data_IF_347916392280
#
_entry.id   IF_347916392280
#
_cell.length_a   1.000
_cell.length_b   1.000
_cell.length_c   1.000
_cell.angle_alpha   90.00
_cell.angle_beta   90.00
_cell.angle_gamma   90.00
#
_symmetry.space_group_name_H-M   'P 1'
#
loop_
_entity.id
_entity.type
_entity.pdbx_description
1 polymer ?
#
# COMPACT_ATOMS: atom_id res chain seq x y z
N UNK A 1 4.08 -1.33 -3.01
CA UNK A 1 3.58 -1.24 -4.38
C UNK A 1 3.04 -2.22 -4.78
N UNK A 2 2.27 -1.90 -5.67
CA UNK A 2 0.85 -2.82 -5.78
C UNK A 2 1.11 -2.99 -7.44
N UNK A 3 0.59 -3.86 -8.37
CA UNK A 3 0.48 -3.92 -9.68
C UNK A 3 -0.78 -4.99 -10.11
N UNK A 4 -1.41 -4.32 -11.26
CA UNK A 4 -2.49 -5.18 -11.83
C UNK A 4 -2.14 -5.68 -13.27
N UNK A 5 -2.82 -6.18 -14.05
CA UNK A 5 -2.45 -6.64 -15.52
C UNK A 5 -1.83 -4.97 -16.40
N UNK A 6 -2.89 -4.29 -16.02
CA UNK A 6 -2.31 -2.66 -17.02
C UNK A 6 -1.30 -1.52 -16.26
N UNK A 7 -1.76 -1.99 -14.16
CA UNK A 7 -1.19 -0.46 -13.79
C UNK A 7 -0.35 -0.81 -13.04
N UNK A 8 0.85 -0.13 -12.78
CA UNK A 8 1.59 -0.53 -11.20
C UNK A 8 1.47 0.98 -10.62
N UNK A 9 1.43 0.88 -9.43
CA UNK A 9 1.58 2.07 -8.24
C UNK A 9 2.56 1.66 -7.58
N UNK A 10 3.23 2.52 -6.91
CA UNK A 10 4.30 2.57 -5.96
C UNK A 10 3.80 3.94 -5.50
N UNK A 11 3.89 3.22 -4.31
CA UNK A 11 3.63 4.80 -2.71
C UNK A 11 4.43 4.61 -2.08
N UNK A 12 5.62 6.16 -1.71
CA UNK A 12 6.49 6.25 -0.94
C UNK A 12 6.11 6.37 0.60
N UNK A 13 6.71 6.27 1.37
CA UNK A 13 6.30 6.58 2.73
C UNK A 13 7.43 7.81 3.12
N UNK A 14 6.63 9.23 3.13
CA UNK A 14 7.69 10.25 3.35
C UNK A 14 7.16 10.61 4.65
N UNK A 15 8.29 10.22 5.51
CA UNK A 15 8.57 10.90 7.08
C UNK A 15 8.25 12.35 7.73
N UNK A 16 7.99 12.65 6.25
CA UNK A 16 7.80 14.57 6.77
C UNK A 16 6.48 14.44 7.32
N UNK A 17 5.79 15.73 8.10
CA UNK A 17 4.76 15.29 8.54
C UNK A 17 3.81 16.41 7.24
N UNK A 18 4.24 17.38 6.74
CA UNK A 18 3.67 18.20 5.95
C UNK A 18 3.25 17.43 4.67
N UNK A 19 3.66 15.93 4.21
CA UNK A 19 3.61 15.49 2.95
C UNK A 19 2.25 14.32 3.40
N UNK A 20 2.01 14.12 4.38
CA UNK A 20 1.05 12.84 4.62
C UNK A 20 -0.32 13.19 4.18
N UNK A 21 -0.86 14.48 3.62
CA UNK A 21 -2.38 14.22 2.96
C UNK A 21 -2.36 14.22 1.66
N UNK A 22 -1.38 14.10 1.00
CA UNK A 22 -1.58 13.43 -0.09
C UNK A 22 -0.70 12.21 -0.79
N UNK A 23 0.51 11.83 0.09
CA UNK A 23 0.73 10.98 -0.31
C UNK A 23 2.32 11.33 -1.46
N UNK A 24 3.08 10.72 -1.42
CA UNK A 24 4.10 11.18 -2.90
C UNK A 24 4.12 9.35 -3.52
N UNK A 25 4.03 9.06 -4.49
CA UNK A 25 3.85 8.21 -5.52
C UNK A 25 4.54 8.26 -6.97
N UNK A 26 3.63 7.27 -7.57
CA UNK A 26 4.45 6.85 -9.21
C UNK A 26 2.78 6.05 -9.47
N UNK A 27 1.89 6.10 -10.89
CA UNK A 27 1.53 5.40 -11.59
C UNK A 27 1.55 5.34 -12.68
N UNK A 28 2.37 4.28 -13.41
CA UNK A 28 2.61 3.82 -14.60
C UNK A 28 1.31 2.78 -15.51
N UNK A 29 0.94 3.32 -16.62
CA UNK A 29 0.05 2.46 -17.73
C UNK A 29 1.14 1.72 -18.35
N UNK A 30 1.11 0.23 -18.10
CA UNK A 30 2.40 -0.62 -18.37
C UNK A 30 1.63 -1.21 -20.01
N UNK A 31 0.79 -0.65 -20.21
CA UNK A 31 0.17 -1.29 -21.50
C UNK A 31 0.87 -0.30 -22.78
N UNK A 32 0.68 0.94 -21.98
CA UNK A 32 1.22 1.92 -22.84
C UNK A 32 2.33 2.73 -22.64
N UNK A 33 3.01 2.58 -22.03
CA UNK A 33 4.28 3.51 -21.10
C UNK A 33 5.10 1.84 -20.88
N UNK A 34 5.32 0.64 -20.82
CA UNK A 34 5.85 -0.15 -20.39
C UNK A 34 7.38 -0.26 -19.75
N UNK A 35 7.82 1.33 -20.11
CA UNK A 35 9.07 1.52 -19.80
C UNK A 35 9.06 2.68 -18.71
N UNK A 36 7.94 2.96 -18.38
CA UNK A 36 7.77 3.54 -16.80
C UNK A 36 8.06 4.67 -17.18
N UNK A 37 8.29 5.66 -18.23
CA UNK A 37 8.62 7.28 -18.49
C UNK A 37 7.96 8.01 -18.15
N UNK A 38 6.54 7.97 -17.88
CA UNK A 38 5.22 8.63 -17.82
C UNK A 38 4.78 8.52 -16.29
N UNK A 39 5.04 9.50 -15.48
CA UNK A 39 4.71 9.29 -13.95
C UNK A 39 2.95 10.15 -14.22
N UNK A 40 1.95 9.24 -13.95
CA UNK A 40 0.37 9.57 -14.15
C UNK A 40 0.08 10.04 -12.55
N UNK A 41 0.67 10.30 -11.54
CA UNK A 41 0.63 10.05 -9.87
C UNK A 41 -0.68 11.45 -10.10
N UNK A 42 -0.29 12.67 -10.51
CA UNK A 42 -1.25 13.47 -10.70
C UNK A 42 -1.73 13.75 -11.80
N UNK A 43 -2.44 13.06 -12.21
CA UNK A 43 -2.90 12.77 -13.79
C UNK A 43 -4.38 12.75 -13.08
N UNK A 44 -5.87 13.50 -13.41
CA UNK A 44 -6.91 13.93 -12.77
C UNK A 44 -7.65 12.40 -13.78
N UNK A 45 -7.18 12.05 -14.83
CA UNK A 45 -7.71 10.83 -15.67
C UNK A 45 -7.51 9.43 -14.83
N UNK A 46 -6.45 9.69 -14.12
CA UNK A 46 -6.21 8.51 -13.87
C UNK A 46 -6.44 8.51 -12.23
N UNK A 47 -7.71 9.31 -11.36
CA UNK A 47 -7.64 9.53 -10.28
C UNK A 47 -8.33 8.47 -9.69
N UNK A 48 -9.50 7.71 -10.82
CA UNK A 48 -9.96 6.40 -9.99
C UNK A 48 -9.14 4.88 -10.48
N UNK A 49 -8.00 5.09 -11.32
CA UNK A 49 -7.44 3.69 -10.89
C UNK A 49 -6.64 3.99 -9.77
N UNK A 50 -6.05 5.66 -9.50
CA UNK A 50 -5.25 5.49 -8.52
C UNK A 50 -6.09 5.18 -7.20
N UNK A 51 -6.85 5.93 -6.89
CA UNK A 51 -8.04 5.29 -5.67
C UNK A 51 -8.21 3.31 -5.79
N UNK A 52 -8.87 3.10 -7.31
CA UNK A 52 -8.39 1.49 -6.81
C UNK A 52 -7.57 0.76 -6.70
N UNK A 53 -6.15 1.13 -6.89
CA UNK A 53 -5.21 0.05 -6.54
C UNK A 53 -4.82 0.54 -5.50
N UNK A 54 -5.14 1.63 -4.74
CA UNK A 54 -4.93 2.34 -3.17
C UNK A 54 -5.36 1.18 -2.14
N UNK A 55 -6.88 1.25 -2.74
CA UNK A 55 -7.50 0.35 -2.20
C UNK A 55 -7.48 -1.06 -1.70
N UNK A 56 -7.09 -1.67 -2.94
CA UNK A 56 -6.06 -2.98 -2.95
C UNK A 56 -5.16 -3.20 -1.99
N UNK A 57 -4.14 -1.68 -2.39
CA UNK A 57 -3.25 -2.19 -1.53
C UNK A 57 -3.22 -1.56 0.40
N UNK A 58 -3.97 -1.22 0.71
CA UNK A 58 -5.25 -1.13 2.02
C UNK A 58 -5.26 -2.73 2.10
N UNK A 59 -6.21 -3.18 1.76
CA UNK A 59 -6.56 -4.07 1.89
C UNK A 59 -6.05 -5.25 1.76
N UNK A 60 -4.48 -5.36 1.22
CA UNK A 60 -3.91 -6.80 0.79
C UNK A 60 -2.71 -6.24 2.71
N UNK A 61 -2.72 -4.73 2.92
CA UNK A 61 -1.84 -4.46 4.50
C UNK A 61 -2.81 -4.88 5.76
N UNK A 62 -4.25 -4.68 5.48
CA UNK A 62 -4.86 -4.88 6.71
C UNK A 62 -5.36 -6.84 6.59
N UNK A 63 -5.34 -7.40 5.54
CA UNK A 63 -5.06 -8.74 5.78
C UNK A 63 -4.08 -9.44 6.04
N UNK A 64 -2.59 -8.65 6.18
CA UNK A 64 -1.10 -8.96 6.12
C UNK A 64 -1.11 -8.87 8.00
N UNK A 65 -1.84 -7.93 8.52
CA UNK A 65 -1.63 -7.66 9.81
C UNK A 65 -2.56 -8.88 10.63
N UNK A 66 -3.61 -8.81 10.25
CA UNK A 66 -4.71 -9.92 10.76
C UNK A 66 -4.04 -11.07 10.79
N UNK A 67 -3.83 -11.92 9.81
CA UNK A 67 -3.67 -13.33 9.34
C UNK A 67 -1.91 -13.21 10.29
N UNK A 68 -1.39 -12.33 9.85
CA UNK A 68 0.27 -12.99 10.09
C UNK A 68 0.73 -11.89 11.21
N UNK A 69 0.27 -10.62 11.68
CA UNK A 69 0.19 -9.93 12.47
C UNK A 69 -0.19 -9.97 14.02
N UNK A 70 -1.49 -10.22 13.68
CA UNK A 70 -2.14 -10.27 14.98
C UNK A 70 -2.01 -11.29 16.50
N UNK A 71 -1.41 -12.30 16.00
CA UNK A 71 -0.73 -12.95 16.90
C UNK A 71 0.87 -13.03 17.42
N UNK A 72 0.92 -11.43 17.18
CA UNK A 72 2.20 -10.99 18.60
C UNK A 72 1.89 -10.83 19.65
N UNK A 73 1.29 -11.10 20.26
CA UNK A 73 0.63 -11.17 21.54
C UNK A 73 -0.30 -12.73 22.25
N UNK A 74 0.14 -14.05 21.51
CA UNK A 74 0.33 -14.78 22.41
C UNK A 74 0.66 -14.73 24.03
N UNK A 75 -0.43 -15.35 24.64
CA UNK A 75 -0.19 -14.55 25.87
C UNK A 75 0.80 -15.53 26.41
N UNK A 76 1.65 -14.45 26.58
CA UNK A 76 2.75 -14.58 27.58
C UNK A 76 1.81 -14.78 28.88
N UNK A 77 2.10 -15.48 29.15
CA UNK A 77 1.28 -15.81 30.91
C UNK A 77 2.48 -15.77 31.52
N UNK A 78 2.68 -14.96 32.80
CA UNK A 78 4.31 -15.02 33.78
C UNK A 78 3.78 -16.16 34.74
N UNK A 79 4.96 -16.62 34.80
CA UNK A 79 5.17 -18.11 34.96
C UNK A 79 4.18 -18.65 36.69
N UNK A 80 4.30 -17.45 37.53
CA UNK A 80 3.69 -17.72 38.41
C UNK A 80 1.97 -18.26 38.40
N UNK A 81 1.39 -18.05 36.66
CA UNK A 81 0.11 -18.01 36.72
C UNK A 81 0.19 -19.79 36.04
N UNK A 82 1.01 -20.81 36.20
CA UNK A 82 1.17 -21.86 35.31
C UNK A 82 0.63 -22.70 37.08
N UNK A 83 -0.59 -23.92 36.70
CA UNK A 83 -0.90 -24.71 37.87
C UNK A 83 -0.37 -26.01 37.49
#
# INVERSE_FOLDING_TARGET
MIRSDRFKLNLYHVTNDAIQLMGEGQLFDMQTDPKKVNNLWHDANYADVHRHLVQQMMAFSIQQEVCYCGQRGGEALPSKWRS
#
